data_IF_995686283529
#
_entry.id   IF_995686283529
#
_cell.length_a   1.000
_cell.length_b   1.000
_cell.length_c   1.000
_cell.angle_alpha   90.00
_cell.angle_beta   90.00
_cell.angle_gamma   90.00
#
_symmetry.space_group_name_H-M   'P 1'
#
loop_
_entity.id
_entity.type
_entity.pdbx_description
1 polymer ?
#
# COMPACT_ATOMS: atom_id res chain seq x y z
N UNK A 1 33.91 -5.64 -12.94
CA UNK A 1 33.42 -5.55 -11.65
C UNK A 1 32.16 -5.97 -12.25
N UNK A 2 31.14 -7.13 -11.92
CA UNK A 2 29.82 -7.27 -12.26
C UNK A 2 28.92 -6.23 -11.74
N UNK A 3 28.17 -5.48 -12.47
CA UNK A 3 27.22 -4.59 -11.67
C UNK A 3 26.14 -5.60 -11.19
N UNK A 4 26.20 -5.64 -9.38
CA UNK A 4 25.27 -6.70 -8.80
C UNK A 4 23.77 -5.59 -8.81
N UNK A 5 23.40 -6.04 -9.83
CA UNK A 5 21.74 -5.54 -10.17
C UNK A 5 21.33 -5.37 -8.38
N UNK A 6 20.90 -4.43 -8.17
CA UNK A 6 20.01 -4.18 -6.29
C UNK A 6 18.66 -4.75 -6.71
N UNK A 7 18.57 -5.56 -6.02
CA UNK A 7 16.88 -6.09 -5.34
C UNK A 7 16.22 -5.29 -4.08
N UNK A 8 14.85 -5.07 -4.38
CA UNK A 8 14.45 -4.29 -3.41
C UNK A 8 13.44 -5.12 -3.16
N UNK A 9 12.96 -5.45 -1.61
CA UNK A 9 11.39 -6.57 -1.65
C UNK A 9 10.65 -5.32 -0.74
N UNK A 10 9.69 -5.19 -0.75
CA UNK A 10 8.55 -4.39 0.15
C UNK A 10 7.43 -5.60 0.35
N UNK A 11 7.39 -5.95 2.15
CA UNK A 11 6.22 -6.77 2.61
C UNK A 11 5.46 -5.75 2.91
N UNK A 12 4.08 -5.71 2.27
CA UNK A 12 2.80 -4.92 2.49
C UNK A 12 2.00 -5.62 3.72
N UNK A 13 1.80 -4.73 4.87
CA UNK A 13 0.78 -5.82 5.70
C UNK A 13 -0.19 -5.13 6.25
N UNK A 14 -0.04 -3.83 5.53
CA UNK A 14 -1.75 -3.14 6.31
C UNK A 14 -2.09 -2.57 4.59
N UNK A 15 -3.29 -2.51 4.59
CA UNK A 15 -4.22 -1.95 3.47
C UNK A 15 -4.91 -0.27 3.82
N UNK A 16 -4.63 0.16 4.77
CA UNK A 16 -4.32 1.52 4.82
C UNK A 16 -3.94 2.39 4.03
N UNK A 17 -4.63 3.70 3.16
CA UNK A 17 -3.82 4.29 2.32
C UNK A 17 -2.61 4.97 2.57
N UNK A 18 -2.57 5.06 4.13
CA UNK A 18 -1.03 6.18 4.46
C UNK A 18 0.15 4.84 4.39
N UNK A 19 -0.49 3.50 4.53
CA UNK A 19 0.64 2.30 4.76
C UNK A 19 0.83 2.08 3.27
N UNK A 20 -0.63 2.02 2.32
CA UNK A 20 -0.13 1.88 0.66
C UNK A 20 0.75 2.70 0.31
N UNK A 21 0.49 3.81 0.36
CA UNK A 21 1.41 4.63 -0.93
C UNK A 21 2.76 4.87 -0.56
N UNK A 22 3.00 4.71 0.70
CA UNK A 22 4.78 4.66 0.56
C UNK A 22 5.17 3.27 0.29
N UNK A 23 4.51 2.26 -0.04
CA UNK A 23 4.98 1.09 -0.73
C UNK A 23 5.41 1.36 -1.96
N UNK A 24 4.29 2.11 -2.57
CA UNK A 24 4.31 1.94 -4.36
C UNK A 24 5.26 3.09 -4.86
N UNK A 25 5.26 4.33 -4.24
CA UNK A 25 6.06 5.65 -4.18
C UNK A 25 7.76 4.85 -4.52
N UNK A 26 8.30 4.51 -3.75
CA UNK A 26 9.38 3.54 -2.92
C UNK A 26 9.49 2.90 -3.97
N UNK A 27 8.70 1.91 -4.17
CA UNK A 27 8.50 0.89 -5.74
C UNK A 27 9.24 1.87 -6.73
N UNK A 28 7.82 2.74 -7.60
CA UNK A 28 8.38 2.86 -8.71
C UNK A 28 9.45 4.38 -8.71
N UNK A 29 10.23 4.79 -7.56
CA UNK A 29 11.07 5.23 -7.36
C UNK A 29 12.48 4.46 -7.70
N UNK A 30 12.43 2.98 -7.19
CA UNK A 30 13.64 2.06 -7.10
C UNK A 30 13.44 1.58 -8.47
N UNK A 31 12.50 1.31 -9.39
CA UNK A 31 12.09 0.69 -10.81
C UNK A 31 13.12 2.14 -11.50
N UNK A 32 12.75 3.06 -11.47
CA UNK A 32 13.56 4.41 -11.90
C UNK A 32 15.07 4.54 -11.90
N UNK A 33 15.66 4.08 -11.04
CA UNK A 33 16.80 4.21 -10.33
C UNK A 33 17.44 2.42 -10.86
N UNK A 34 17.16 1.74 -12.08
CA UNK A 34 17.19 0.27 -12.09
C UNK A 34 17.31 -0.49 -10.76
N UNK A 35 16.42 -0.67 -10.38
CA UNK A 35 16.81 -1.79 -8.88
C UNK A 35 15.46 -3.07 -9.48
N UNK A 36 15.95 -3.81 -9.38
CA UNK A 36 14.34 -5.05 -9.40
C UNK A 36 13.32 -5.05 -8.04
N UNK A 37 12.21 -4.80 -8.24
CA UNK A 37 11.71 -4.62 -7.17
C UNK A 37 10.68 -5.78 -7.16
N UNK A 38 10.10 -6.23 -5.85
CA UNK A 38 9.22 -7.23 -5.73
C UNK A 38 9.10 -6.85 -4.87
N UNK A 39 7.40 -6.66 -4.40
CA UNK A 39 6.23 -6.33 -3.23
C UNK A 39 5.42 -7.87 -3.23
N UNK A 40 4.98 -8.27 -1.66
CA UNK A 40 4.58 -9.31 -1.18
C UNK A 40 3.83 -8.82 -0.13
N UNK A 41 2.88 -9.08 -1.16
CA UNK A 41 1.47 -8.81 -0.15
C UNK A 41 0.87 -9.59 1.02
N UNK A 42 0.73 -9.14 2.56
CA UNK A 42 0.39 -10.41 3.29
C UNK A 42 -0.94 -9.62 4.13
N UNK A 43 -1.56 -10.02 5.28
CA UNK A 43 -2.70 -9.73 5.60
C UNK A 43 -3.45 -8.68 4.68
N UNK A 44 -3.80 -7.14 5.61
CA UNK A 44 -4.59 -6.37 5.46
C UNK A 44 -4.05 -6.27 3.64
N UNK A 45 -2.99 -5.87 3.87
CA UNK A 45 -1.83 -5.33 2.45
C UNK A 45 -2.65 -6.17 1.54
N UNK A 46 -3.10 -7.74 1.38
CA UNK A 46 -4.08 -8.08 0.25
C UNK A 46 -5.26 -7.60 -0.35
N UNK A 47 -5.67 -6.45 -0.17
CA UNK A 47 -7.06 -6.03 0.02
C UNK A 47 -6.07 -4.64 -1.26
N UNK A 48 -5.02 -4.49 -1.21
CA UNK A 48 -4.46 -3.63 -2.28
C UNK A 48 -4.29 -4.11 -3.69
N UNK A 49 -4.53 -5.58 -3.44
CA UNK A 49 -4.40 -6.59 -4.93
C UNK A 49 -5.51 -7.48 -5.05
N UNK A 50 -6.67 -7.01 -4.21
CA UNK A 50 -8.15 -7.85 -4.57
C UNK A 50 -8.80 -6.46 -5.09
N UNK A 51 -9.49 -7.26 -6.33
CA UNK A 51 -10.51 -6.48 -7.37
C UNK A 51 -11.66 -5.63 -6.51
N UNK A 52 -11.95 -6.59 -5.76
CA UNK A 52 -13.73 -6.25 -4.94
C UNK A 52 -13.11 -4.50 -3.98
N UNK A 53 -11.48 -4.57 -3.50
CA UNK A 53 -11.54 -4.05 -2.16
C UNK A 53 -10.46 -2.90 -2.86
N UNK A 54 -10.01 -2.77 -3.73
CA UNK A 54 -8.47 -1.59 -4.05
C UNK A 54 -9.00 -0.65 -4.09
N UNK A 55 -10.15 -0.39 -4.42
CA UNK A 55 -10.93 0.39 -4.85
C UNK A 55 -11.35 1.80 -3.10
N UNK A 56 -11.67 0.78 -2.60
CA UNK A 56 -12.28 1.08 -1.49
C UNK A 56 -11.60 1.11 -0.09
N UNK A 57 -10.42 1.04 -0.18
CA UNK A 57 -9.08 1.61 0.72
C UNK A 57 -9.39 2.91 1.49
N UNK A 58 -9.34 2.46 2.65
CA UNK A 58 -9.20 3.63 3.31
C UNK A 58 -8.17 4.20 4.24
N UNK A 59 -8.10 5.18 5.39
CA UNK A 59 -7.24 5.63 6.00
C UNK A 59 -7.56 5.22 7.30
N UNK A 60 -6.48 5.05 8.20
CA UNK A 60 -6.62 4.32 9.50
C UNK A 60 -7.04 5.11 10.24
N UNK A 61 -8.24 4.80 11.14
CA UNK A 61 -8.90 5.98 11.72
C UNK A 61 -7.94 6.41 13.09
N UNK A 62 -7.08 5.44 13.16
CA UNK A 62 -6.62 5.84 14.66
C UNK A 62 -5.14 6.32 14.49
N UNK A 63 -4.47 6.30 13.49
CA UNK A 63 -3.23 6.81 13.10
C UNK A 63 -2.64 8.04 13.00
N UNK A 64 -3.89 9.16 12.53
CA UNK A 64 -3.79 10.45 12.47
C UNK A 64 -3.84 11.80 13.09
N UNK A 65 -2.91 11.51 14.15
CA UNK A 65 -2.69 12.87 15.23
C UNK A 65 -2.39 14.13 14.37
N UNK A 66 -1.75 14.11 13.44
CA UNK A 66 -1.26 15.14 12.36
C UNK A 66 -2.30 15.77 11.89
N UNK A 67 -3.52 15.22 11.42
CA UNK A 67 -4.23 16.04 10.84
C UNK A 67 -4.83 17.07 11.27
N UNK A 68 -4.47 18.56 10.52
CA UNK A 68 -4.40 19.74 11.41
C UNK A 68 -5.34 20.13 10.01
N UNK A 69 -7.29 20.19 10.77
CA UNK A 69 -7.96 20.47 9.97
C UNK A 69 -8.04 22.25 10.47
N UNK A 70 -7.80 22.70 9.71
CA UNK A 70 -7.80 24.69 9.63
C UNK A 70 -9.94 24.27 9.24
N UNK A 71 -10.52 24.49 10.89
CA UNK A 71 -11.42 24.25 10.43
C UNK A 71 -11.91 25.64 11.03
N UNK A 72 -12.84 26.79 10.24
CA UNK A 72 -13.40 27.61 9.80
C UNK A 72 -12.70 28.80 10.09
N UNK A 73 -11.03 28.67 9.86
CA UNK A 73 -9.85 30.19 10.31
C UNK A 73 -9.98 30.45 11.35
N UNK A 74 -10.25 29.74 12.41
CA UNK A 74 -9.77 29.43 14.06
C UNK A 74 -8.78 28.99 14.01
N UNK A 75 -7.70 29.43 14.74
CA UNK A 75 -6.25 29.27 15.23
C UNK A 75 -6.05 27.98 16.09
N UNK A 76 -6.66 27.11 15.88
CA UNK A 76 -6.74 25.95 16.91
C UNK A 76 -5.14 25.50 16.60
N UNK A 77 -4.84 25.81 18.00
CA UNK A 77 -3.58 25.78 18.12
C UNK A 77 -3.38 23.95 18.07
N UNK A 78 -2.19 23.42 18.08
CA UNK A 78 -1.80 22.14 18.22
C UNK A 78 -2.52 21.10 18.71
N UNK A 79 -4.29 21.18 18.99
CA UNK A 79 -5.34 20.01 18.91
C UNK A 79 -5.04 19.14 18.04
N UNK A 80 -4.53 17.47 17.58
CA UNK A 80 -4.68 16.84 17.09
C UNK A 80 -6.30 16.56 17.10
N UNK A 81 -6.51 16.35 16.11
CA UNK A 81 -8.46 15.62 16.22
C UNK A 81 -7.86 14.27 17.34
N UNK A 82 -8.87 14.28 18.23
CA UNK A 82 -8.44 13.59 19.41
C UNK A 82 -9.29 12.14 18.58
N UNK A 83 -8.07 11.52 19.02
CA UNK A 83 -8.80 9.79 18.29
C UNK A 83 -10.22 9.35 18.33
N UNK A 84 -10.82 10.26 19.80
CA UNK A 84 -12.49 9.59 19.63
C UNK A 84 -13.21 10.58 18.79
N UNK A 85 -12.89 10.85 18.11
CA UNK A 85 -13.68 11.46 16.47
C UNK A 85 -12.99 10.84 15.68
N UNK A 86 -12.62 9.49 15.44
CA UNK A 86 -12.43 8.47 14.56
C UNK A 86 -13.54 7.54 14.87
N UNK A 87 -14.45 7.36 15.99
CA UNK A 87 -15.45 6.35 16.34
C UNK A 87 -16.67 7.05 15.96
N UNK A 88 -16.60 8.30 15.62
CA UNK A 88 -17.94 9.12 15.00
C UNK A 88 -18.17 8.07 13.17
N UNK A 89 -19.07 7.53 13.28
CA UNK A 89 -19.77 6.85 11.81
C UNK A 89 -19.15 7.97 11.03
N UNK A 90 -18.66 7.33 9.36
CA UNK A 90 -18.75 8.29 8.71
C UNK A 90 -17.27 9.30 8.25
N UNK A 91 -16.60 9.71 9.32
CA UNK A 91 -15.77 9.78 9.63
C UNK A 91 -14.26 9.52 8.72
N UNK A 92 -14.92 8.03 8.90
CA UNK A 92 -13.04 7.91 8.06
C UNK A 92 -13.43 7.79 6.71
N UNK A 93 -14.38 7.64 6.04
CA UNK A 93 -15.09 7.82 4.84
C UNK A 93 -14.76 9.17 4.30
N UNK A 94 -15.54 10.51 5.29
CA UNK A 94 -14.75 12.02 4.61
C UNK A 94 -13.43 12.06 4.93
N UNK A 95 -12.37 11.58 5.88
CA UNK A 95 -11.56 11.69 5.81
C UNK A 95 -10.53 11.06 4.79
N UNK A 96 -10.80 9.73 4.03
CA UNK A 96 -9.94 8.92 3.03
C UNK A 96 -10.88 9.56 1.41
N UNK A 97 -12.06 10.43 1.40
CA UNK A 97 -12.40 11.36 0.16
C UNK A 97 -11.55 12.42 0.37
N UNK A 98 -11.12 13.07 1.93
CA UNK A 98 -10.49 14.07 1.41
C UNK A 98 -9.27 14.12 1.05
N UNK A 99 -8.88 13.32 1.53
CA UNK A 99 -7.13 12.37 1.04
C UNK A 99 -7.38 12.49 -0.33
N UNK A 100 -8.22 10.89 -0.90
CA UNK A 100 -7.94 10.76 -2.07
C UNK A 100 -8.27 12.24 -3.27
N UNK A 101 -9.15 12.96 -2.74
CA UNK A 101 -9.31 14.29 -3.59
C UNK A 101 -7.77 15.24 -3.07
N UNK A 102 -7.20 15.19 -2.41
CA UNK A 102 -6.08 15.96 -1.93
C UNK A 102 -4.88 15.16 -3.13
N UNK A 103 -4.60 14.07 -3.21
CA UNK A 103 -4.01 13.22 -3.76
C UNK A 103 -4.00 13.50 -5.48
N UNK A 104 -5.45 13.57 -5.85
CA UNK A 104 -5.90 13.96 -7.30
C UNK A 104 -5.10 15.08 -7.65
N UNK A 105 -5.42 16.24 -6.78
CA UNK A 105 -5.17 17.63 -6.81
C UNK A 105 -3.27 17.69 -6.92
N UNK A 106 -2.46 16.54 -6.72
CA UNK A 106 -1.18 16.30 -6.89
C UNK A 106 -0.90 15.33 -7.75
N UNK A 107 -1.71 14.85 -8.96
CA UNK A 107 -1.28 13.94 -9.85
C UNK A 107 -0.65 12.69 -9.18
N UNK A 108 -1.28 12.17 -7.85
CA UNK A 108 -0.86 11.03 -8.10
C UNK A 108 -1.98 9.62 -8.00
N UNK A 109 -1.40 8.87 -9.12
CA UNK A 109 -2.46 8.22 -9.25
C UNK A 109 -3.60 7.31 -8.01
N UNK A 110 -4.60 6.90 -8.42
CA UNK A 110 -4.68 5.60 -7.74
C UNK A 110 -4.44 4.39 -7.12
N UNK A 111 -4.28 3.70 -6.29
CA UNK A 111 -3.75 2.19 -6.09
C UNK A 111 -3.87 1.33 -6.95
N UNK A 112 -4.78 1.11 -7.39
CA UNK A 112 -5.09 0.42 -8.76
C UNK A 112 -3.75 1.02 -9.85
N UNK A 113 -3.88 2.01 -10.83
CA UNK A 113 -3.13 2.18 -11.42
C UNK A 113 -1.63 2.10 -11.18
N UNK A 114 -1.72 2.19 -9.83
CA UNK A 114 -0.05 2.40 -9.28
C UNK A 114 0.76 1.09 -9.36
N UNK A 115 -0.34 0.38 -9.08
CA UNK A 115 -0.43 -1.26 -9.00
C UNK A 115 0.64 -1.71 -10.61
N UNK A 116 -0.67 -1.24 -11.65
CA UNK A 116 -0.75 -1.30 -13.00
C UNK A 116 1.11 -1.13 -13.71
N UNK A 117 1.14 0.09 -13.18
CA UNK A 117 2.28 0.95 -13.30
C UNK A 117 3.37 0.61 -13.23
N UNK A 118 3.71 -0.66 -11.42
CA UNK A 118 4.73 -1.15 -10.84
C UNK A 118 4.99 -2.16 -12.19
N UNK A 119 3.74 -2.99 -12.00
CA UNK A 119 3.66 -4.83 -13.03
C UNK A 119 4.31 -4.18 -14.02
N UNK A 120 4.16 -3.54 -15.20
CA UNK A 120 4.34 -3.18 -16.36
C UNK A 120 5.83 -2.19 -16.06
N UNK A 121 6.58 -1.72 -15.48
CA UNK A 121 7.62 -1.31 -15.30
C UNK A 121 8.33 -2.67 -14.49
N UNK A 122 7.96 -3.75 -14.49
CA UNK A 122 9.17 -4.47 -14.47
C UNK A 122 8.79 -5.03 -12.85
N UNK A 123 8.35 -4.44 -11.62
CA UNK A 123 8.10 -5.29 -10.72
C UNK A 123 7.39 -6.44 -10.57
N UNK A 124 7.55 -7.04 -9.39
CA UNK A 124 6.80 -8.40 -9.52
C UNK A 124 5.96 -8.29 -8.32
N UNK A 125 5.17 -9.38 -8.57
CA UNK A 125 3.85 -8.43 -7.04
C UNK A 125 3.45 -10.51 -6.86
N UNK A 126 3.37 -10.28 -5.78
CA UNK A 126 3.11 -11.67 -4.99
C UNK A 126 1.93 -11.57 -3.72
N UNK A 127 1.50 -12.77 -3.62
CA UNK A 127 0.41 -12.37 -2.36
C UNK A 127 1.01 -13.92 -1.29
N UNK A 128 0.73 -13.25 -0.04
CA UNK A 128 0.87 -14.62 0.63
C UNK A 128 -0.33 -16.05 0.49
N UNK A 129 0.53 -17.18 0.59
CA UNK A 129 -0.36 -18.08 0.36
C UNK A 129 -1.11 -18.37 1.90
N UNK A 130 -0.48 -17.78 2.94
CA UNK A 130 -1.55 -18.59 4.10
C UNK A 130 -2.34 -17.58 4.72
N UNK A 131 -2.29 -16.25 4.10
CA UNK A 131 -3.16 -15.41 4.29
C UNK A 131 -4.28 -15.62 3.35
N UNK A 132 -4.25 -15.42 1.97
CA UNK A 132 -4.66 -16.22 1.04
C UNK A 132 -6.59 -17.27 1.14
N UNK A 133 -5.36 -18.10 2.13
CA UNK A 133 -6.08 -19.69 2.28
C UNK A 133 -7.01 -19.01 3.83
N UNK A 134 -6.43 -17.82 4.83
CA UNK A 134 -6.98 -17.26 5.42
C UNK A 134 -8.13 -16.55 5.36
N UNK A 135 -8.08 -15.85 4.63
CA UNK A 135 -9.38 -15.23 4.32
C UNK A 135 -10.30 -15.97 2.72
N UNK A 136 -10.04 -16.97 2.91
CA UNK A 136 -10.52 -17.82 1.55
C UNK A 136 -10.49 -17.38 0.04
N UNK A 137 -9.43 -16.49 0.14
CA UNK A 137 -9.47 -15.49 -1.36
C UNK A 137 -8.94 -16.76 -2.26
N UNK A 138 -8.68 -16.77 -3.65
CA UNK A 138 -8.62 -17.15 -4.73
C UNK A 138 -7.90 -16.82 -5.27
N UNK A 139 -6.53 -16.89 -6.35
CA UNK A 139 -5.93 -16.37 -7.53
C UNK A 139 -7.11 -15.66 -8.34
N UNK A 140 -8.21 -15.90 -8.90
CA UNK A 140 -9.32 -15.26 -9.50
C UNK A 140 -9.51 -13.57 -8.99
N UNK A 141 -9.27 -13.65 -7.65
CA UNK A 141 -10.01 -11.98 -7.05
C UNK A 141 -8.85 -11.10 -6.73
N UNK A 142 -7.77 -11.43 -7.64
CA UNK A 142 -6.89 -10.61 -7.11
C UNK A 142 -6.73 -9.49 -8.89
N UNK A 143 -6.09 -8.83 -8.97
CA UNK A 143 -5.82 -8.07 -9.73
C UNK A 143 -4.78 -8.70 -10.94
N UNK A 144 -4.98 -8.60 -12.43
CA UNK A 144 -4.47 -9.81 -13.51
C UNK A 144 -2.76 -9.27 -13.02
N UNK A 145 -2.31 -8.43 -12.64
CA UNK A 145 -1.28 -8.02 -12.40
C UNK A 145 -0.20 -9.22 -11.06
N UNK A 146 -0.87 -9.29 -10.38
CA UNK A 146 -0.74 -10.50 -9.66
C UNK A 146 0.33 -11.90 -10.26
N UNK A 147 1.49 -11.45 -10.29
CA UNK A 147 2.35 -13.15 -10.37
C UNK A 147 1.71 -14.32 -9.89
N UNK A 148 2.27 -14.40 -8.99
CA UNK A 148 1.77 -15.91 -8.02
C UNK A 148 1.50 -15.35 -6.71
N UNK A 149 0.74 -16.08 -5.81
CA UNK A 149 0.57 -16.44 -4.92
C UNK A 149 1.84 -17.42 -4.15
N UNK A 150 2.50 -17.13 -3.29
CA UNK A 150 3.57 -17.76 -2.77
C UNK A 150 3.75 -18.17 -1.23
N UNK A 151 4.66 -18.67 -0.72
CA UNK A 151 4.65 -19.33 0.72
C UNK A 151 5.43 -18.36 1.14
N UNK A 152 5.93 -18.22 2.61
CA UNK A 152 7.25 -17.62 3.15
C UNK A 152 8.35 -18.21 3.02
N UNK A 153 8.53 -19.49 3.22
CA UNK A 153 9.78 -20.22 2.30
C UNK A 153 10.17 -19.40 1.44
N UNK A 154 9.01 -19.77 -0.23
CA UNK A 154 9.20 -18.83 -1.09
C UNK A 154 10.15 -17.62 -1.55
N UNK A 155 9.41 -16.60 -0.56
CA UNK A 155 9.58 -15.38 -0.05
C UNK A 155 10.64 -15.39 0.37
N UNK A 156 11.64 -15.61 1.22
CA UNK A 156 13.05 -15.92 1.69
C UNK A 156 14.08 -16.50 0.80
N UNK A 157 13.70 -17.83 0.00
CA UNK A 157 14.24 -17.74 -0.85
C UNK A 157 14.50 -16.79 -2.44
N UNK A 158 13.44 -16.15 -2.68
CA UNK A 158 13.64 -15.16 -3.54
C UNK A 158 14.19 -14.28 -3.11
N UNK A 159 14.21 -13.44 -1.95
CA UNK A 159 14.44 -12.57 -1.11
C UNK A 159 16.34 -12.31 -1.31
N UNK A 160 16.55 -13.54 -0.74
CA UNK A 160 18.12 -13.66 -1.20
C UNK A 160 19.14 -12.53 -1.62
N UNK A 161 20.01 -11.98 -1.04
CA UNK A 161 20.23 -10.82 -1.44
C UNK A 161 19.95 -9.45 -1.73
N UNK A 162 18.68 -9.45 -1.56
CA UNK A 162 17.73 -8.28 -1.64
C UNK A 162 17.96 -7.09 -0.24
N UNK A 163 17.37 -6.16 -0.53
CA UNK A 163 17.08 -5.43 0.68
C UNK A 163 15.71 -5.20 0.95
N UNK A 164 15.06 -5.92 2.09
CA UNK A 164 13.57 -5.95 2.33
C UNK A 164 13.48 -4.49 3.82
N UNK A 165 12.05 -4.13 3.11
CA UNK A 165 11.65 -3.27 3.56
C UNK A 165 10.31 -3.61 4.21
N UNK A 166 9.69 -3.69 5.30
CA UNK A 166 8.47 -3.94 5.83
C UNK A 166 7.54 -2.67 6.05
N UNK A 167 6.66 -2.50 5.41
CA UNK A 167 4.94 -1.94 5.52
C UNK A 167 3.65 -1.93 6.24
#
# INVERSE_FOLDING_TARGET
MAEQNRKMFFICSKGDLDMVYPALIMGWAALGNGVDVSIFFTFWGLDMITKSRVDHLEIAPLANTSFKVKLMGLPTGNLGIPSILGIIPGMTWFASWFMKKKMKGLQVPPVKEYIEMLHDGGAKLYGCKMTVDMFGLKKEDFLPQVDAVVTASDFIDMSEGAQIIFI
#
